data_IF_477181666087
#
_entry.id   IF_477181666087
#
_cell.length_a   1.000
_cell.length_b   1.000
_cell.length_c   1.000
_cell.angle_alpha   90.00
_cell.angle_beta   90.00
_cell.angle_gamma   90.00
#
_symmetry.space_group_name_H-M   'P 1'
#
loop_
_entity.id
_entity.type
_entity.pdbx_description
1 polymer ?
#
# COMPACT_ATOMS: atom_id res chain seq x y z
N UNK A 1 -15.72 -1.34 -31.33
CA UNK A 1 -15.09 -0.04 -30.44
C UNK A 1 -14.99 -0.57 -28.48
N UNK A 2 -15.05 -1.53 -28.35
CA UNK A 2 -15.07 -2.12 -26.82
C UNK A 2 -13.18 -2.13 -25.75
N UNK A 3 -12.20 -2.38 -26.69
CA UNK A 3 -10.98 -2.95 -25.73
C UNK A 3 -10.00 -2.20 -25.06
N UNK A 4 -10.49 -0.44 -25.96
CA UNK A 4 -9.51 0.24 -25.81
C UNK A 4 -9.57 1.26 -24.14
N UNK A 5 -10.83 1.17 -24.17
CA UNK A 5 -11.47 1.95 -23.15
C UNK A 5 -11.58 1.20 -22.07
N UNK A 6 -11.80 -0.16 -21.54
CA UNK A 6 -11.55 -0.97 -20.61
C UNK A 6 -10.48 -1.29 -19.58
N UNK A 7 -9.11 -1.32 -20.98
CA UNK A 7 -7.53 -1.14 -20.32
C UNK A 7 -7.59 0.02 -19.88
N UNK A 8 -7.75 1.20 -20.71
CA UNK A 8 -7.06 2.61 -20.66
C UNK A 8 -8.21 2.67 -18.93
N UNK A 9 -9.27 2.22 -18.71
CA UNK A 9 -10.06 2.64 -17.40
C UNK A 9 -9.31 1.64 -16.54
N UNK A 10 -8.44 0.65 -16.50
CA UNK A 10 -7.61 -0.41 -15.46
C UNK A 10 -6.25 0.36 -15.31
N UNK A 11 -5.78 0.76 -16.28
CA UNK A 11 -4.85 1.50 -16.39
C UNK A 11 -4.67 2.77 -14.83
N UNK A 12 -5.56 3.68 -15.51
CA UNK A 12 -6.59 4.66 -14.52
C UNK A 12 -6.67 4.54 -13.22
N UNK A 13 -7.73 3.44 -12.89
CA UNK A 13 -7.39 2.82 -11.58
C UNK A 13 -6.02 2.62 -10.90
N UNK A 14 -5.13 1.66 -11.45
CA UNK A 14 -4.00 1.50 -11.13
C UNK A 14 -3.17 2.85 -11.04
N UNK A 15 -3.16 3.80 -11.62
CA UNK A 15 -2.36 5.12 -11.73
C UNK A 15 -3.24 5.97 -10.15
N UNK A 16 -4.00 5.93 -10.33
CA UNK A 16 -4.94 6.97 -8.93
C UNK A 16 -4.31 5.73 -7.84
N UNK A 17 -4.61 4.61 -7.64
CA UNK A 17 -4.26 3.77 -6.83
C UNK A 17 -2.70 3.99 -5.92
N UNK A 18 -1.82 3.97 -6.80
CA UNK A 18 0.05 4.01 -6.57
C UNK A 18 -0.05 5.72 -6.57
N UNK A 19 -1.09 6.42 -6.56
CA UNK A 19 -0.82 7.57 -6.24
C UNK A 19 -1.13 7.55 -4.62
N UNK A 20 -2.17 7.74 -4.05
CA UNK A 20 -2.76 7.10 -2.70
C UNK A 20 -1.70 6.24 -1.78
N UNK A 21 -1.33 5.44 -2.17
CA UNK A 21 -0.22 4.66 -1.86
C UNK A 21 0.90 5.45 -1.71
N UNK A 22 1.63 5.83 -2.43
CA UNK A 22 2.50 6.81 -2.38
C UNK A 22 2.51 8.21 -1.15
N UNK A 23 0.93 8.80 -1.50
CA UNK A 23 0.56 9.47 -0.25
C UNK A 23 0.83 8.92 1.21
N UNK A 24 0.15 8.07 1.20
CA UNK A 24 0.09 6.91 2.91
C UNK A 24 1.65 6.56 2.99
N UNK A 25 2.53 6.09 2.58
CA UNK A 25 3.96 5.80 2.45
C UNK A 25 4.48 7.19 3.00
N UNK A 26 4.66 8.15 2.47
CA UNK A 26 5.23 9.34 2.98
C UNK A 26 4.49 10.00 4.14
N UNK A 27 3.44 9.83 4.26
CA UNK A 27 2.93 9.76 5.78
C UNK A 27 3.37 9.25 6.92
N UNK A 28 3.53 7.82 6.67
CA UNK A 28 3.89 6.47 7.49
C UNK A 28 5.24 6.96 7.83
N UNK A 29 6.14 7.25 6.82
CA UNK A 29 7.74 8.03 7.09
C UNK A 29 7.62 8.96 7.84
N UNK A 30 6.86 9.75 7.25
CA UNK A 30 6.99 11.30 8.08
C UNK A 30 6.65 11.25 10.21
N UNK A 31 5.93 9.91 10.06
CA UNK A 31 5.60 9.94 11.56
C UNK A 31 6.61 8.79 11.63
N UNK A 32 7.12 8.09 11.46
CA UNK A 32 8.60 7.53 11.98
C UNK A 32 9.72 8.39 12.81
N UNK A 33 9.83 9.11 11.03
CA UNK A 33 10.82 10.18 11.11
C UNK A 33 10.95 11.30 12.51
N UNK A 34 9.48 11.85 12.83
CA UNK A 34 9.13 12.73 13.86
C UNK A 34 9.37 11.45 15.36
N UNK A 35 8.97 10.29 15.50
CA UNK A 35 8.96 9.54 16.47
C UNK A 35 10.16 9.40 16.80
N UNK A 36 11.50 8.97 16.14
CA UNK A 36 12.48 8.91 16.18
C UNK A 36 13.23 10.51 16.80
N UNK A 37 12.89 11.27 15.88
CA UNK A 37 12.94 12.84 16.57
C UNK A 37 12.63 13.49 17.67
N UNK A 38 11.85 12.81 18.36
CA UNK A 38 11.45 13.12 19.62
C UNK A 38 12.06 12.30 20.57
N UNK A 39 12.04 10.95 20.40
CA UNK A 39 13.14 10.39 21.37
C UNK A 39 14.20 10.76 21.42
N UNK A 40 15.18 11.43 20.08
CA UNK A 40 16.58 11.83 20.35
C UNK A 40 16.54 13.30 20.88
N UNK A 41 15.77 13.88 21.10
CA UNK A 41 15.61 15.03 21.49
C UNK A 41 15.19 15.43 23.17
N UNK A 42 14.83 13.72 23.80
CA UNK A 42 14.27 13.41 24.81
C UNK A 42 15.83 13.76 26.24
N UNK A 43 15.12 14.26 27.17
CA UNK A 43 16.07 13.68 28.25
C UNK A 43 17.02 12.99 28.68
N UNK A 44 15.53 11.76 28.74
CA UNK A 44 16.08 10.31 28.78
C UNK A 44 17.16 9.70 27.95
N UNK A 45 17.33 10.11 26.40
CA UNK A 45 18.24 10.19 25.13
C UNK A 45 20.11 9.88 26.05
N UNK A 46 20.12 11.37 26.87
CA UNK A 46 21.39 11.73 27.45
C UNK A 46 22.00 10.68 28.23
N UNK A 47 20.87 9.74 28.92
CA UNK A 47 21.90 8.56 29.49
C UNK A 47 21.12 7.03 28.86
N UNK A 48 20.80 6.96 27.63
CA UNK A 48 20.62 5.85 26.85
C UNK A 48 21.94 5.28 26.49
N UNK A 49 22.31 4.26 26.65
CA UNK A 49 23.50 3.11 25.86
C UNK A 49 23.06 2.84 24.60
N UNK A 50 24.42 2.56 23.91
CA UNK A 50 23.88 2.04 22.45
C UNK A 50 23.04 1.01 22.33
N UNK A 51 22.88 -0.21 23.19
CA UNK A 51 22.46 -1.39 23.22
C UNK A 51 20.29 -0.85 23.05
N UNK A 52 20.29 -0.47 24.11
CA UNK A 52 19.11 0.52 24.23
C UNK A 52 18.42 1.29 23.06
N UNK A 53 19.46 2.24 22.76
CA UNK A 53 19.15 3.06 21.17
C UNK A 53 18.40 1.38 20.01
N UNK A 54 19.90 0.76 19.65
CA UNK A 54 19.46 -0.08 18.94
C UNK A 54 18.07 -0.98 19.16
N UNK A 55 17.83 -1.19 20.41
CA UNK A 55 16.43 -2.14 20.74
C UNK A 55 14.90 -1.11 20.05
N UNK A 56 15.34 0.43 21.00
CA UNK A 56 13.75 1.00 20.37
C UNK A 56 13.76 1.37 19.09
N UNK A 57 15.26 1.90 17.89
CA UNK A 57 15.21 1.92 17.01
C UNK A 57 14.49 0.45 16.19
N UNK A 58 15.02 -0.62 16.52
CA UNK A 58 14.47 -1.70 16.19
C UNK A 58 12.96 -2.04 16.14
N UNK A 59 12.08 -2.31 17.39
CA UNK A 59 11.28 -2.04 18.07
C UNK A 59 10.38 -0.74 17.12
N UNK A 60 10.45 0.69 16.77
CA UNK A 60 10.03 1.36 16.12
C UNK A 60 10.23 1.13 14.71
N UNK A 61 11.29 0.65 13.89
CA UNK A 61 11.24 -0.04 12.92
C UNK A 61 10.33 -1.28 12.57
N UNK A 62 10.45 -2.29 13.34
CA UNK A 62 9.52 -3.22 13.07
C UNK A 62 8.26 -3.01 13.44
N UNK A 63 7.86 -2.29 14.16
CA UNK A 63 5.95 -1.63 14.40
C UNK A 63 5.96 -0.65 12.88
N UNK A 64 6.52 0.13 12.61
CA UNK A 64 6.17 0.34 10.82
C UNK A 64 6.32 -0.02 9.62
N UNK A 65 6.98 -1.33 9.33
CA UNK A 65 7.62 -2.05 8.47
C UNK A 65 5.96 -2.82 8.73
N UNK A 66 5.76 -3.12 9.60
CA UNK A 66 4.64 -4.11 10.13
C UNK A 66 3.06 -3.28 9.67
N UNK A 67 2.84 -2.27 9.52
CA UNK A 67 2.00 -1.41 9.26
C UNK A 67 2.00 -1.28 7.99
N UNK A 68 3.35 -1.24 7.28
CA UNK A 68 3.69 -1.05 5.69
C UNK A 68 3.16 -2.15 5.12
N UNK A 69 3.69 -3.29 5.49
CA UNK A 69 3.10 -4.73 5.11
C UNK A 69 1.15 -4.70 5.15
N UNK A 70 0.65 -4.42 6.62
CA UNK A 70 -0.53 -4.82 6.54
C UNK A 70 -1.36 -3.62 5.53
N UNK A 71 -0.89 -2.43 4.90
CA UNK A 71 -1.02 -1.58 3.94
C UNK A 71 -1.19 -2.36 2.48
N UNK A 72 -0.06 -2.87 2.09
CA UNK A 72 0.13 -3.79 0.82
C UNK A 72 -0.50 -4.46 1.00
N UNK A 73 -1.15 -5.76 2.16
CA UNK A 73 -1.95 -6.80 1.51
C UNK A 73 -3.23 -6.17 2.06
N UNK A 74 -3.91 -5.13 2.61
CA UNK A 74 -4.47 -4.50 2.13
C UNK A 74 -5.30 -3.94 0.48
N UNK A 75 -3.39 -3.41 0.04
CA UNK A 75 -3.76 -3.17 -1.74
C UNK A 75 -3.87 -4.17 -2.43
N UNK A 76 -3.33 -5.22 -1.82
CA UNK A 76 -3.22 -6.46 -2.94
C UNK A 76 -5.18 -6.96 -2.52
N UNK A 77 -5.40 -6.98 -1.94
CA UNK A 77 -6.85 -7.74 -1.90
C UNK A 77 -7.66 -6.60 -2.24
N UNK A 78 -7.92 -5.37 -2.43
CA UNK A 78 -8.15 -4.68 -2.83
C UNK A 78 -8.23 -4.27 -4.57
N UNK A 79 -6.89 -4.71 -5.18
CA UNK A 79 -6.30 -5.17 -6.57
C UNK A 79 -7.16 -5.96 -6.89
N UNK A 80 -7.27 -7.50 -6.48
CA UNK A 80 -7.53 -8.57 -6.70
C UNK A 80 -9.46 -8.34 -6.76
N UNK A 81 -9.89 -7.98 -5.76
CA UNK A 81 -11.10 -7.80 -5.86
C UNK A 81 -11.82 -6.68 -6.93
N UNK A 82 -11.07 -5.48 -7.64
CA UNK A 82 -11.12 -5.16 -8.45
C UNK A 82 -11.14 -5.85 -10.09
N UNK A 83 -9.69 -6.04 -10.08
CA UNK A 83 -9.19 -6.81 -11.15
C UNK A 83 -10.07 -8.07 -11.66
N UNK A 84 -10.50 -9.10 -10.88
CA UNK A 84 -11.10 -10.13 -11.05
C UNK A 84 -12.80 -9.79 -11.65
N UNK A 85 -13.77 -9.06 -11.39
CA UNK A 85 -15.24 -8.53 -11.68
C UNK A 85 -14.43 -8.16 -13.31
N UNK A 86 -13.56 -7.23 -13.46
CA UNK A 86 -13.71 -6.62 -14.76
C UNK A 86 -12.90 -7.87 -15.36
N UNK A 87 -12.26 -8.72 -15.23
CA UNK A 87 -11.54 -9.44 -16.36
C UNK A 87 -12.74 -10.73 -16.75
N UNK A 88 -13.43 -11.16 -15.51
CA UNK A 88 -14.81 -11.29 -15.92
C UNK A 88 -15.59 -11.09 -16.74
N UNK A 89 -15.70 -9.89 -16.36
CA UNK A 89 -16.83 -9.14 -17.41
C UNK A 89 -16.47 -8.90 -18.74
N UNK A 90 -14.59 -8.92 -19.33
CA UNK A 90 -14.30 -8.64 -20.41
C UNK A 90 -14.37 -10.08 -20.85
N UNK A 91 -14.05 -11.06 -20.35
CA UNK A 91 -14.35 -12.67 -20.85
C UNK A 91 -15.74 -12.55 -21.19
N UNK A 92 -16.44 -12.50 -20.93
CA UNK A 92 -18.18 -12.50 -21.23
C UNK A 92 -18.43 -11.77 -22.48
N UNK A 93 -18.16 -10.29 -22.37
CA UNK A 93 -18.22 -9.36 -23.22
C UNK A 93 -17.72 -9.93 -24.63
N UNK A 94 -16.39 -10.79 -24.38
CA UNK A 94 -15.85 -11.06 -26.13
C UNK A 94 -16.34 -12.69 -26.20
N UNK A 95 -17.69 -12.84 -25.61
CA UNK A 95 -18.04 -14.10 -26.15
C UNK A 95 -19.59 -13.86 -26.11
N UNK A 96 -20.63 -12.62 -26.33
CA UNK A 96 -21.80 -12.92 -26.35
C UNK A 96 -22.50 -13.94 -26.63
N UNK A 97 -21.93 -15.09 -27.73
CA UNK A 97 -23.13 -15.67 -28.27
C UNK A 97 -22.48 -17.41 -27.70
N UNK A 98 -21.96 -17.65 -26.62
CA UNK A 98 -21.59 -19.00 -26.45
C UNK A 98 -22.67 -19.30 -25.37
N UNK A 99 -24.28 -18.92 -24.94
CA UNK A 99 -25.06 -18.54 -24.45
C UNK A 99 -26.37 -18.93 -25.19
N UNK A 100 -26.68 -19.14 -26.02
CA UNK A 100 -27.48 -19.57 -27.06
C UNK A 100 -27.99 -20.46 -27.81
N UNK A 101 -27.20 -21.59 -27.10
CA UNK A 101 -27.75 -23.08 -27.39
C UNK A 101 -27.66 -24.15 -26.39
#
# INVERSE_FOLDING_TARGET
>A
MVNAYSILKLLETIADFVRIFFIISAVQVSIFVFALYRIFTSKDAENMDVHQWQLIMTEKWEASMNNVLHMFAILIIYLAITTIPMFIMWKNKSHPYRHAR
#
